data_IF_282693215244
#
_entry.id   IF_282693215244
#
_cell.length_a   1.000
_cell.length_b   1.000
_cell.length_c   1.000
_cell.angle_alpha   90.00
_cell.angle_beta   90.00
_cell.angle_gamma   90.00
#
_symmetry.space_group_name_H-M   'P 1'
#
loop_
_entity.id
_entity.type
_entity.pdbx_description
1 polymer ?
#
# COMPACT_ATOMS: atom_id res chain seq x y z
N UNK A 1 -2.55 -8.92 15.30
CA UNK A 1 -1.38 -9.40 14.79
C UNK A 1 -1.93 -11.11 14.84
N UNK A 2 -2.36 -11.30 13.43
CA UNK A 2 -2.23 -12.78 13.25
C UNK A 2 -1.46 -13.69 13.04
N UNK A 3 -1.23 -14.81 13.55
CA UNK A 3 -0.06 -15.32 13.55
C UNK A 3 -0.98 -17.09 13.16
N UNK A 4 0.03 -18.21 11.83
CA UNK A 4 -0.42 -19.30 11.59
C UNK A 4 0.92 -19.79 11.48
N UNK A 5 0.66 -21.78 12.25
CA UNK A 5 2.10 -22.57 11.81
C UNK A 5 2.11 -22.51 10.12
N UNK A 6 2.86 -22.94 9.54
CA UNK A 6 2.86 -23.54 8.16
C UNK A 6 2.63 -24.43 7.48
N UNK A 7 2.28 -25.42 8.44
CA UNK A 7 1.54 -26.46 8.22
C UNK A 7 -0.47 -26.45 8.34
N UNK A 8 -0.35 -25.20 8.62
CA UNK A 8 -1.85 -24.66 7.97
C UNK A 8 -1.93 -24.21 6.84
N UNK A 9 -0.92 -23.90 5.81
CA UNK A 9 -1.38 -23.35 4.51
C UNK A 9 -1.35 -25.01 3.97
N UNK A 10 -0.74 -26.04 4.28
CA UNK A 10 -1.19 -27.26 3.52
C UNK A 10 -2.45 -28.08 4.30
N UNK A 11 -2.97 -27.70 5.49
CA UNK A 11 -3.99 -28.06 6.01
C UNK A 11 -4.99 -27.86 6.12
N UNK A 12 -5.06 -26.51 5.42
CA UNK A 12 -6.32 -25.87 6.08
C UNK A 12 -6.32 -24.13 5.02
N UNK A 13 -5.58 -24.64 3.35
CA UNK A 13 -5.61 -23.49 2.54
C UNK A 13 -6.87 -23.00 2.16
N UNK A 14 -7.97 -23.39 2.47
CA UNK A 14 -9.58 -22.64 1.82
C UNK A 14 -10.02 -21.74 3.32
N UNK A 15 -9.23 -21.98 4.57
CA UNK A 15 -9.33 -21.55 5.41
C UNK A 15 -8.60 -19.94 5.74
N UNK A 16 -6.96 -20.61 5.10
CA UNK A 16 -6.23 -19.31 5.10
C UNK A 16 -6.96 -18.59 4.06
N UNK A 17 -6.65 -18.54 3.26
CA UNK A 17 -7.14 -18.22 1.46
C UNK A 17 -8.29 -17.18 2.40
N UNK A 18 -8.96 -17.64 3.34
CA UNK A 18 -10.57 -16.72 3.34
C UNK A 18 -9.79 -15.78 4.22
N UNK A 19 -8.92 -16.24 4.96
CA UNK A 19 -8.64 -15.13 6.34
C UNK A 19 -7.77 -14.08 6.03
N UNK A 20 -6.89 -14.38 4.47
CA UNK A 20 -5.94 -13.13 4.07
C UNK A 20 -7.11 -12.49 3.10
N UNK A 21 -8.20 -12.76 3.10
CA UNK A 21 -9.01 -11.44 2.03
C UNK A 21 -9.52 -10.69 2.73
N UNK A 22 -10.42 -11.64 4.07
CA UNK A 22 -11.26 -10.84 4.90
C UNK A 22 -10.32 -9.86 6.01
N UNK A 23 -8.60 -10.40 6.67
CA UNK A 23 -8.17 -9.58 7.27
C UNK A 23 -7.56 -8.15 6.84
N UNK A 24 -7.19 -8.52 5.31
CA UNK A 24 -6.98 -7.06 4.68
C UNK A 24 -5.49 -6.71 5.17
N UNK A 25 -4.85 -7.17 5.82
CA UNK A 25 -3.44 -7.19 6.52
C UNK A 25 -2.64 -8.43 6.51
N UNK A 26 -1.38 -8.57 7.12
CA UNK A 26 -0.39 -9.20 7.30
C UNK A 26 -0.63 -10.33 8.16
N UNK A 27 -0.65 -11.70 7.80
CA UNK A 27 -0.58 -12.96 7.97
C UNK A 27 0.87 -13.38 8.43
N UNK A 28 1.22 -13.63 9.74
CA UNK A 28 2.71 -14.30 10.01
C UNK A 28 3.00 -15.70 10.16
N UNK A 29 3.60 -15.99 9.05
CA UNK A 29 3.61 -17.53 8.93
C UNK A 29 4.79 -17.82 9.76
N UNK A 30 4.67 -18.99 10.71
CA UNK A 30 5.99 -19.72 11.73
C UNK A 30 6.10 -20.74 11.26
N UNK A 31 7.84 -21.35 11.12
CA UNK A 31 8.01 -22.85 10.93
C UNK A 31 9.19 -23.46 12.44
N UNK A 32 8.49 -24.23 12.90
CA UNK A 32 9.27 -24.68 14.17
C UNK A 32 9.04 -23.48 15.48
N UNK A 33 7.71 -22.73 15.11
CA UNK A 33 7.59 -21.77 16.28
C UNK A 33 8.75 -20.57 16.45
N UNK A 34 9.41 -20.38 15.20
CA UNK A 34 10.19 -19.27 14.74
C UNK A 34 9.34 -18.22 13.35
N UNK A 35 9.75 -16.89 13.14
CA UNK A 35 8.96 -16.68 12.39
C UNK A 35 9.33 -16.33 10.87
N UNK A 36 8.73 -17.17 9.81
CA UNK A 36 9.59 -17.42 8.63
C UNK A 36 8.97 -16.38 7.64
N UNK A 37 7.95 -16.28 7.26
CA UNK A 37 6.86 -15.33 6.11
C UNK A 37 6.01 -14.88 6.85
N UNK A 38 5.44 -13.80 5.72
CA UNK A 38 3.82 -13.35 5.70
C UNK A 38 3.31 -13.57 4.54
N UNK A 39 1.82 -13.56 4.95
CA UNK A 39 0.83 -13.98 3.75
C UNK A 39 -0.02 -12.84 3.56
N UNK A 40 -0.62 -12.17 2.63
CA UNK A 40 -1.67 -11.31 2.20
C UNK A 40 -2.20 -11.63 1.04
N UNK A 41 -3.60 -11.90 1.59
CA UNK A 41 -4.44 -11.72 -0.23
C UNK A 41 -3.52 -10.45 -1.34
N UNK A 42 -3.62 -10.90 -2.89
CA UNK A 42 -2.72 -10.19 -4.21
C UNK A 42 -3.70 -8.07 -3.35
N UNK A 43 -5.32 -8.60 -3.38
CA UNK A 43 -5.88 -6.85 -3.16
C UNK A 43 -5.42 -6.10 -1.90
N UNK A 44 -4.90 -6.86 -0.69
CA UNK A 44 -4.33 -6.15 0.74
C UNK A 44 -2.97 -6.24 -0.15
N UNK A 45 -1.86 -6.57 -0.59
CA UNK A 45 -0.61 -6.33 -1.21
C UNK A 45 -0.69 -5.20 -2.04
N UNK A 46 -1.35 -5.32 -2.78
CA UNK A 46 -1.23 -4.09 -3.86
C UNK A 46 -2.05 -3.05 -3.72
N UNK A 47 -3.05 -3.13 -3.22
CA UNK A 47 -3.27 -1.32 -1.98
C UNK A 47 -2.09 -1.66 -0.57
N UNK A 48 -1.59 -2.07 -0.26
CA UNK A 48 -0.24 -1.69 0.45
C UNK A 48 0.96 -0.98 -0.15
N UNK A 49 1.05 -1.09 -0.85
CA UNK A 49 2.05 -1.11 -2.02
C UNK A 49 2.04 0.57 -2.75
N UNK A 50 0.54 0.61 -3.11
CA UNK A 50 -0.14 2.22 -3.61
C UNK A 50 -0.12 3.20 -2.45
N UNK A 51 -0.54 2.66 -1.81
CA UNK A 51 -0.58 3.45 -0.42
C UNK A 51 1.31 3.78 -0.14
N UNK A 52 2.04 3.28 -0.30
CA UNK A 52 3.24 3.34 0.48
C UNK A 52 4.10 4.69 -0.81
N UNK A 53 3.62 3.63 -2.22
CA UNK A 53 4.16 5.13 -2.90
C UNK A 53 3.35 5.96 -2.83
N UNK A 54 2.80 6.51 -2.66
CA UNK A 54 1.84 7.84 -2.20
C UNK A 54 2.35 8.30 -1.42
N UNK A 55 2.54 7.64 0.14
CA UNK A 55 3.34 8.29 0.98
C UNK A 55 4.74 8.69 0.86
N UNK A 56 5.42 7.98 0.26
CA UNK A 56 7.13 8.28 -0.62
C UNK A 56 7.24 9.89 -1.35
N UNK A 57 5.67 9.76 -1.85
CA UNK A 57 5.59 11.17 -3.18
C UNK A 57 5.31 12.14 -2.37
N UNK A 58 4.18 12.28 -1.43
CA UNK A 58 4.07 13.31 -0.45
C UNK A 58 5.03 13.44 0.09
N UNK A 59 6.33 12.44 0.92
CA UNK A 59 7.38 13.02 1.70
C UNK A 59 8.25 13.98 0.74
N UNK A 60 8.34 12.97 -0.32
CA UNK A 60 9.19 14.34 -1.91
C UNK A 60 8.13 15.54 -1.90
N UNK A 61 7.20 15.39 -2.23
CA UNK A 61 6.80 17.03 -2.40
C UNK A 61 6.76 18.18 -1.05
N UNK A 62 6.89 17.41 0.24
CA UNK A 62 7.07 18.21 1.50
C UNK A 62 8.38 18.88 1.55
N UNK A 63 9.48 17.86 1.17
CA UNK A 63 10.38 18.10 1.34
C UNK A 63 11.19 19.39 0.64
N UNK A 64 10.78 18.83 -0.53
CA UNK A 64 11.24 20.03 -2.08
C UNK A 64 10.36 21.12 -1.72
N UNK A 65 8.68 21.14 -0.82
CA UNK A 65 8.14 22.43 -0.62
C UNK A 65 9.55 22.84 0.18
N UNK A 66 10.00 22.19 1.50
CA UNK A 66 10.97 22.90 2.61
C UNK A 66 11.99 23.36 2.20
N UNK A 67 12.64 22.93 1.26
CA UNK A 67 14.13 23.45 0.22
C UNK A 67 13.27 24.74 -0.65
N UNK A 68 12.18 25.02 -0.97
CA UNK A 68 11.72 26.10 -1.56
C UNK A 68 11.72 25.96 -2.50
N UNK A 69 11.38 24.81 -3.48
CA UNK A 69 10.68 24.57 -4.77
C UNK A 69 9.43 25.38 -4.76
N UNK A 70 9.00 25.62 -6.36
CA UNK A 70 8.08 26.45 -6.56
C UNK A 70 6.51 25.64 -6.44
N UNK A 71 5.68 26.00 -5.30
CA UNK A 71 4.45 25.75 -5.23
C UNK A 71 3.43 26.46 -6.40
N UNK A 72 2.50 25.54 -6.47
CA UNK A 72 1.24 25.61 -7.28
C UNK A 72 0.14 25.72 -5.96
N UNK A 73 -1.03 26.66 -5.99
CA UNK A 73 -2.31 26.53 -5.28
C UNK A 73 -3.42 25.78 -6.15
N UNK A 74 -4.10 25.09 -5.71
CA UNK A 74 -4.89 24.44 -6.23
C UNK A 74 -5.88 25.21 -7.49
N UNK A 75 -5.88 26.34 -7.34
CA UNK A 75 -6.82 27.59 -8.92
C UNK A 75 -5.17 27.61 -9.68
N UNK A 76 -4.09 27.84 -9.35
CA UNK A 76 -3.30 27.92 -10.11
C UNK A 76 -3.23 25.83 -11.03
N UNK A 77 -3.24 25.51 -10.63
CA UNK A 77 -3.06 23.88 -11.32
C UNK A 77 -4.13 23.67 -11.94
N UNK A 78 -5.39 23.82 -11.73
CA UNK A 78 -6.47 23.79 -12.61
C UNK A 78 -6.54 24.90 -13.37
N UNK A 79 -6.21 25.71 -13.73
CA UNK A 79 -6.25 26.88 -14.70
C UNK A 79 -5.23 26.06 -15.97
N UNK A 80 -3.77 25.69 -15.31
CA UNK A 80 -3.29 25.38 -16.18
C UNK A 80 -2.94 23.95 -17.14
N UNK A 81 -4.40 22.84 -15.91
CA UNK A 81 -4.58 21.74 -16.53
C UNK A 81 -5.58 22.09 -18.11
N UNK A 82 -6.86 23.17 -17.58
CA UNK A 82 -7.34 23.49 -18.83
C UNK A 82 -6.84 23.84 -20.10
N UNK A 83 -5.88 24.95 -19.92
CA UNK A 83 -5.35 25.36 -20.84
C UNK A 83 -4.28 24.36 -21.41
N UNK A 84 -3.81 23.17 -21.04
CA UNK A 84 -3.16 22.16 -22.18
C UNK A 84 -4.28 21.19 -22.38
N UNK A 85 -6.01 21.02 -21.97
CA UNK A 85 -6.36 20.48 -22.45
C UNK A 85 -6.99 21.19 -23.48
N UNK A 86 -6.98 22.37 -24.26
CA UNK A 86 -7.50 23.23 -24.91
C UNK A 86 -8.72 23.90 -24.85
N UNK A 87 -8.76 23.72 -23.54
CA UNK A 87 -10.38 24.05 -22.83
C UNK A 87 -10.84 25.81 -22.72
N UNK A 88 -9.48 26.06 -22.92
CA UNK A 88 -9.49 28.02 -22.99
C UNK A 88 -8.74 28.43 -24.24
#
# INVERSE_FOLDING_TARGET
MIIKPSAALRNDYTGISRLARESKGPIYITKNGEGDMVLMSMDAFEKREQTLELRSKILQAEQERLNGAKTLSVGEARAQLRERLGEI
#
